data_IF_802236141323
#
_entry.id   IF_802236141323
#
_cell.length_a   1.000
_cell.length_b   1.000
_cell.length_c   1.000
_cell.angle_alpha   90.00
_cell.angle_beta   90.00
_cell.angle_gamma   90.00
#
_symmetry.space_group_name_H-M   'P 1'
#
loop_
_entity.id
_entity.type
_entity.pdbx_description
1 polymer ?
#
# COMPACT_ATOMS: atom_id res chain seq x y z
N UNK A 1 -7.04 -40.33 -10.10
CA UNK A 1 -6.79 -38.74 -10.43
C UNK A 1 -5.82 -38.36 -9.75
N UNK A 2 -5.89 -38.63 -8.31
CA UNK A 2 -4.24 -38.22 -7.59
C UNK A 2 -3.05 -38.49 -8.22
N UNK A 3 -2.71 -39.60 -8.32
CA UNK A 3 -1.39 -40.24 -9.15
C UNK A 3 -1.21 -39.02 -10.45
N UNK A 4 -2.69 -38.91 -11.01
CA UNK A 4 -2.29 -38.37 -12.54
C UNK A 4 -1.89 -37.08 -11.97
N UNK A 5 -2.48 -36.21 -10.84
CA UNK A 5 -2.19 -34.99 -10.49
C UNK A 5 -0.89 -34.86 -10.32
N UNK A 6 -0.19 -36.11 -9.48
CA UNK A 6 1.01 -36.34 -9.12
C UNK A 6 1.80 -35.93 -10.10
N UNK A 7 1.23 -37.02 -10.77
CA UNK A 7 2.45 -36.99 -12.16
C UNK A 7 2.64 -35.90 -13.10
N UNK A 8 1.42 -35.00 -13.03
CA UNK A 8 1.56 -34.11 -14.08
C UNK A 8 2.21 -32.72 -12.85
N UNK A 9 2.14 -32.51 -11.32
CA UNK A 9 2.82 -31.80 -10.57
C UNK A 9 4.44 -31.90 -10.76
N UNK A 10 4.92 -33.22 -10.83
CA UNK A 10 6.40 -33.42 -11.33
C UNK A 10 6.77 -32.85 -12.27
N UNK A 11 5.98 -33.16 -13.25
CA UNK A 11 6.31 -33.04 -15.08
C UNK A 11 6.21 -31.19 -14.88
N UNK A 12 5.40 -30.57 -14.57
CA UNK A 12 5.48 -29.21 -14.10
C UNK A 12 6.51 -28.44 -13.58
N UNK A 13 7.05 -29.30 -12.22
CA UNK A 13 8.25 -28.81 -11.73
C UNK A 13 9.42 -29.12 -12.33
N UNK A 14 9.93 -30.31 -13.38
CA UNK A 14 10.74 -30.58 -13.66
C UNK A 14 10.94 -29.73 -15.42
N UNK A 15 9.87 -28.95 -15.89
CA UNK A 15 9.70 -28.08 -16.64
C UNK A 15 10.50 -26.74 -16.13
N UNK A 16 10.04 -26.58 -15.05
CA UNK A 16 10.12 -25.12 -14.57
C UNK A 16 11.70 -25.05 -14.27
N UNK A 17 12.15 -26.24 -13.19
CA UNK A 17 13.53 -26.18 -12.97
C UNK A 17 14.51 -26.23 -13.95
N UNK A 18 14.13 -26.34 -15.43
CA UNK A 18 14.74 -26.65 -16.13
C UNK A 18 14.67 -25.50 -17.17
N UNK A 19 14.38 -24.06 -16.61
CA UNK A 19 13.90 -22.65 -17.41
C UNK A 19 15.37 -22.00 -16.64
N UNK A 20 15.93 -21.02 -17.71
CA UNK A 20 17.22 -20.53 -17.50
C UNK A 20 16.93 -19.42 -16.66
N UNK A 21 17.52 -19.21 -15.73
CA UNK A 21 17.53 -17.58 -15.04
C UNK A 21 16.34 -17.59 -13.85
N UNK A 22 16.86 -17.09 -12.75
CA UNK A 22 16.05 -17.07 -11.63
C UNK A 22 14.99 -16.48 -11.88
N UNK A 23 14.77 -15.20 -12.87
CA UNK A 23 13.47 -14.58 -12.65
C UNK A 23 12.84 -15.17 -14.00
N UNK A 24 13.07 -15.93 -14.39
CA UNK A 24 11.95 -16.38 -15.41
C UNK A 24 11.15 -17.65 -14.75
N UNK A 25 11.83 -18.61 -13.61
CA UNK A 25 11.77 -19.42 -12.78
C UNK A 25 11.02 -18.82 -11.71
N UNK A 26 10.94 -17.93 -11.13
CA UNK A 26 9.88 -17.27 -10.02
C UNK A 26 8.53 -16.36 -10.81
N UNK A 27 8.66 -15.54 -12.17
CA UNK A 27 7.89 -15.20 -12.77
C UNK A 27 6.63 -16.67 -13.40
N UNK A 28 7.42 -18.14 -13.86
CA UNK A 28 6.53 -18.79 -13.89
C UNK A 28 6.10 -19.85 -12.64
N UNK A 29 6.64 -19.66 -11.84
CA UNK A 29 5.72 -20.15 -10.33
C UNK A 29 4.44 -19.20 -9.74
N UNK A 30 5.27 -17.51 -10.09
CA UNK A 30 4.15 -16.84 -9.91
C UNK A 30 2.68 -17.03 -10.88
N UNK A 31 2.90 -17.35 -12.13
CA UNK A 31 1.81 -17.63 -13.05
C UNK A 31 1.28 -18.62 -12.50
N UNK A 32 2.02 -20.24 -11.95
CA UNK A 32 1.18 -21.61 -11.87
C UNK A 32 0.41 -20.82 -10.88
N UNK A 33 0.63 -20.15 -9.51
CA UNK A 33 0.36 -20.01 -8.00
C UNK A 33 -1.05 -18.92 -8.41
N UNK A 34 -1.03 -18.35 -9.77
CA UNK A 34 -2.54 -17.17 -10.11
C UNK A 34 -2.83 -18.57 -10.69
N UNK A 35 -3.08 -19.38 -11.59
CA UNK A 35 -3.91 -20.12 -11.98
C UNK A 35 -4.29 -21.12 -10.92
N UNK A 36 -3.04 -21.72 -9.82
CA UNK A 36 -4.15 -22.48 -8.70
C UNK A 36 -5.38 -21.30 -7.85
N UNK A 37 -4.70 -20.46 -7.81
CA UNK A 37 -5.65 -19.21 -7.36
C UNK A 37 -6.79 -18.85 -7.59
N UNK A 38 -7.17 -19.18 -8.84
CA UNK A 38 -8.55 -18.85 -9.62
C UNK A 38 -9.13 -19.89 -9.25
N UNK A 39 -8.93 -21.40 -8.87
CA UNK A 39 -9.50 -22.59 -9.23
C UNK A 39 -9.75 -22.88 -7.56
N UNK A 40 -9.07 -22.15 -7.02
CA UNK A 40 -9.26 -22.16 -4.79
C UNK A 40 -10.68 -21.78 -4.44
N UNK A 41 -10.80 -22.49 -3.86
CA UNK A 41 -12.32 -22.14 -2.94
C UNK A 41 -11.96 -20.91 -2.26
N UNK A 42 -10.72 -20.99 -1.86
CA UNK A 42 -10.60 -19.61 -0.89
C UNK A 42 -9.94 -18.67 -1.29
N UNK A 43 -10.22 -18.32 -3.20
CA UNK A 43 -10.01 -17.33 -3.91
C UNK A 43 -10.25 -15.96 -3.39
N UNK A 44 -10.64 -16.11 -2.79
CA UNK A 44 -11.87 -14.61 -2.29
C UNK A 44 -10.67 -14.22 -1.23
N UNK A 45 -10.03 -15.04 -0.64
CA UNK A 45 -8.95 -14.63 0.45
C UNK A 45 -7.17 -14.15 0.14
N UNK A 46 -7.31 -13.17 -0.45
CA UNK A 46 -5.74 -12.45 -0.92
C UNK A 46 -4.61 -13.21 -0.79
N UNK A 47 -4.42 -13.64 0.72
CA UNK A 47 -3.24 -14.74 1.25
C UNK A 47 -3.39 -16.23 0.24
N UNK A 48 -4.11 -16.56 0.12
CA UNK A 48 -4.42 -17.53 -1.02
C UNK A 48 -3.41 -17.58 -2.68
N UNK A 49 -2.82 -16.22 -2.90
CA UNK A 49 -2.26 -15.91 -3.49
C UNK A 49 -0.94 -15.06 -2.88
N UNK A 50 0.18 -15.59 -2.56
CA UNK A 50 1.73 -14.83 -2.62
C UNK A 50 2.52 -15.01 -3.29
N UNK A 51 2.49 -13.54 -4.17
CA UNK A 51 3.37 -13.35 -5.69
C UNK A 51 5.08 -12.98 -5.36
N UNK A 52 6.15 -13.10 -5.62
CA UNK A 52 7.19 -12.47 -5.58
C UNK A 52 7.20 -11.39 -6.76
N UNK A 53 7.44 -10.10 -6.55
CA UNK A 53 7.24 -9.38 -7.52
C UNK A 53 8.46 -8.33 -7.03
N UNK A 54 9.31 -8.11 -8.54
CA UNK A 54 10.03 -7.17 -8.66
C UNK A 54 9.76 -6.06 -8.18
N UNK A 55 10.51 -4.63 -7.02
CA UNK A 55 10.64 -4.00 -5.82
C UNK A 55 10.50 -2.94 -6.75
N UNK A 56 11.16 -2.93 -8.08
CA UNK A 56 10.62 -1.80 -8.99
C UNK A 56 9.70 -1.44 -9.09
N UNK A 57 8.41 -2.97 -9.12
CA UNK A 57 7.27 -2.74 -9.69
C UNK A 57 6.14 -1.91 -8.48
N UNK A 58 7.54 -2.10 -6.94
CA UNK A 58 6.34 -2.24 -6.26
C UNK A 58 6.51 -0.90 -5.38
N UNK A 59 5.38 0.35 -5.57
CA UNK A 59 5.54 1.47 -5.28
C UNK A 59 4.90 2.21 -3.95
N UNK A 60 5.44 2.80 -2.76
CA UNK A 60 4.96 3.30 -1.72
C UNK A 60 3.59 4.41 -2.23
N UNK A 61 2.66 4.39 -1.52
CA UNK A 61 1.35 5.85 -1.59
C UNK A 61 1.95 6.58 -1.12
N UNK A 62 1.02 7.65 -1.49
CA UNK A 62 1.44 9.38 -1.85
C UNK A 62 0.64 9.36 -0.15
N UNK A 63 -0.13 9.06 -0.03
CA UNK A 63 -1.13 9.54 1.36
C UNK A 63 -0.60 8.95 2.85
N UNK A 64 0.07 8.21 3.00
CA UNK A 64 0.58 7.27 4.41
C UNK A 64 1.90 7.57 4.24
N UNK A 65 2.23 8.81 4.88
CA UNK A 65 4.07 9.03 5.71
C UNK A 65 4.15 8.23 6.88
N UNK A 66 5.26 6.58 5.86
CA UNK A 66 5.49 5.44 6.29
C UNK A 66 6.85 5.78 7.14
N UNK A 67 6.30 6.46 8.12
CA UNK A 67 7.54 7.17 9.34
C UNK A 67 7.91 5.36 10.08
N UNK A 68 9.09 4.70 10.22
CA UNK A 68 9.68 4.06 11.44
C UNK A 68 10.59 4.77 12.38
N UNK A 69 10.49 4.33 13.48
CA UNK A 69 12.18 4.42 14.06
C UNK A 69 13.08 3.93 13.58
N UNK A 70 14.55 4.55 13.58
CA UNK A 70 16.03 3.85 12.85
C UNK A 70 15.86 2.14 13.92
N UNK A 71 15.57 2.26 15.40
CA UNK A 71 16.12 0.39 16.15
C UNK A 71 15.07 -0.43 15.58
N UNK A 72 14.02 -0.01 15.04
CA UNK A 72 12.89 -1.39 14.73
C UNK A 72 13.03 -1.71 13.31
N UNK A 73 13.58 -0.42 12.44
CA UNK A 73 13.93 -1.15 11.18
C UNK A 73 15.07 -1.84 11.26
N UNK A 74 16.48 -2.06 11.80
CA UNK A 74 16.87 -2.78 12.48
C UNK A 74 16.56 -4.56 12.71
N UNK A 75 15.80 -4.68 13.75
CA UNK A 75 15.36 -5.57 14.44
C UNK A 75 14.49 -6.78 13.02
N UNK A 76 13.67 -5.47 12.10
CA UNK A 76 12.88 -6.39 10.81
C UNK A 76 14.23 -6.67 9.83
N UNK A 77 15.13 -6.02 9.74
CA UNK A 77 16.27 -6.68 8.74
C UNK A 77 16.65 -7.57 9.21
N UNK A 78 16.90 -7.85 10.56
CA UNK A 78 17.52 -8.99 11.01
C UNK A 78 16.70 -10.41 11.08
N UNK A 79 14.93 -10.22 11.33
CA UNK A 79 13.64 -11.04 11.54
C UNK A 79 14.09 -11.80 9.94
N UNK A 80 13.92 -10.78 8.97
CA UNK A 80 13.72 -11.18 7.40
C UNK A 80 15.48 -12.40 6.83
N UNK A 81 16.16 -11.65 7.59
CA UNK A 81 17.68 -12.21 7.46
C UNK A 81 17.59 -13.77 8.56
N UNK A 82 16.96 -13.99 9.54
CA UNK A 82 16.76 -15.05 10.59
C UNK A 82 15.68 -16.06 9.72
N UNK A 83 14.48 -15.26 9.81
CA UNK A 83 13.47 -16.06 9.84
C UNK A 83 12.99 -16.32 8.00
N UNK A 84 13.35 -15.19 7.07
CA UNK A 84 12.72 -15.07 6.12
C UNK A 84 11.67 -14.03 6.22
N UNK A 85 10.88 -14.42 4.67
CA UNK A 85 9.57 -12.92 5.07
C UNK A 85 8.64 -13.85 5.03
N UNK A 86 8.09 -13.68 6.56
CA UNK A 86 6.91 -14.60 7.45
C UNK A 86 5.40 -14.09 7.18
N UNK A 87 5.52 -12.77 6.32
CA UNK A 87 4.61 -12.02 6.10
C UNK A 87 4.49 -11.60 4.89
N UNK A 88 3.82 -11.46 3.77
CA UNK A 88 3.59 -10.79 1.93
C UNK A 88 3.27 -8.89 2.50
N UNK A 89 3.67 -8.37 1.35
CA UNK A 89 3.39 -6.55 1.78
C UNK A 89 1.85 -6.78 1.29
N UNK A 90 1.16 -6.06 1.72
CA UNK A 90 0.00 -5.96 1.16
C UNK A 90 -0.20 -4.59 0.27
N UNK A 91 -0.50 -5.18 -0.96
CA UNK A 91 -0.44 -4.43 -2.29
C UNK A 91 -2.09 -4.15 -2.68
N UNK A 92 -1.82 -2.92 -4.03
CA UNK A 92 -3.35 -2.49 -4.51
C UNK A 92 -2.31 -2.87 -6.43
N UNK A 93 -2.85 -3.83 -7.16
CA UNK A 93 -2.84 -3.31 -9.04
C UNK A 93 -2.92 -2.13 -9.33
N UNK A 94 -2.51 -1.62 -9.60
CA UNK A 94 -2.85 -0.61 -11.01
C UNK A 94 -2.68 -0.89 -11.76
N UNK A 95 -4.27 -0.50 -13.29
CA UNK A 95 -4.54 -1.48 -13.97
C UNK A 95 -3.61 -0.77 -15.04
N UNK A 96 -3.12 0.62 -15.43
CA UNK A 96 -2.20 1.07 -16.56
C UNK A 96 -0.99 0.61 -16.80
N UNK A 97 -0.36 0.48 -15.50
CA UNK A 97 1.02 0.15 -15.91
C UNK A 97 1.40 -1.08 -15.18
N UNK A 98 0.68 -2.30 -14.57
CA UNK A 98 1.03 -3.66 -13.61
C UNK A 98 2.03 -3.23 -12.75
N UNK A 99 1.84 -1.95 -12.49
CA UNK A 99 2.54 -1.68 -10.88
C UNK A 99 1.66 -2.02 -9.80
N UNK A 100 2.31 -2.09 -8.48
CA UNK A 100 1.29 -1.93 -6.93
C UNK A 100 1.91 -0.93 -6.27
N UNK A 101 0.95 -0.77 -5.95
CA UNK A 101 1.12 0.31 -4.98
C UNK A 101 0.48 -0.13 -3.39
N UNK A 102 1.55 0.27 -2.52
CA UNK A 102 1.41 -0.54 -1.35
C UNK A 102 0.42 0.10 -0.52
N UNK A 103 -0.16 -0.93 0.24
CA UNK A 103 -1.55 -0.64 1.21
C UNK A 103 -0.72 -0.75 3.02
N UNK A 104 -0.09 -2.29 2.99
CA UNK A 104 0.40 -2.62 4.37
C UNK A 104 1.68 -2.99 4.00
N UNK A 105 2.79 -2.90 5.05
CA UNK A 105 4.01 -3.23 4.86
C UNK A 105 4.94 -2.26 4.21
N UNK A 106 5.38 -1.05 4.28
CA UNK A 106 5.94 -0.34 3.60
C UNK A 106 7.11 -0.62 4.19
N UNK A 107 7.78 -1.18 5.16
CA UNK A 107 9.16 -1.06 5.37
C UNK A 107 9.19 -2.86 5.36
N UNK A 108 9.09 -3.97 5.45
CA UNK A 108 9.01 -4.76 4.31
C UNK A 108 9.55 -4.70 3.06
N UNK A 109 9.08 -3.27 2.26
CA UNK A 109 9.34 -3.80 1.09
C UNK A 109 10.85 -2.31 1.02
N UNK A 110 11.28 -1.23 2.30
CA UNK A 110 12.44 -0.85 2.17
C UNK A 110 13.33 -1.39 2.21
N UNK A 111 12.94 -2.71 3.40
CA UNK A 111 14.56 -3.56 3.50
C UNK A 111 14.86 -4.24 2.26
N UNK A 112 14.41 -4.85 1.45
CA UNK A 112 15.47 -5.07 -0.01
C UNK A 112 16.04 -3.74 -0.57
N UNK A 113 15.04 -2.56 -0.63
CA UNK A 113 15.85 -1.84 -1.29
C UNK A 113 17.17 -1.18 -0.36
N UNK A 114 17.12 -1.03 0.36
CA UNK A 114 18.68 -0.76 2.07
C UNK A 114 19.44 -1.44 1.85
N UNK A 115 18.99 -3.27 1.71
CA UNK A 115 20.05 -4.12 2.44
C UNK A 115 20.07 -5.33 1.21
N UNK A 116 21.49 -5.14 0.44
CA UNK A 116 22.00 -5.96 -0.49
C UNK A 116 22.12 -7.02 -0.34
N UNK A 117 21.89 -7.63 1.42
CA UNK A 117 21.92 -9.36 1.51
C UNK A 117 21.13 -9.54 1.18
N UNK A 118 19.67 -8.85 1.49
CA UNK A 118 18.01 -9.34 1.51
C UNK A 118 17.67 -8.83 -0.13
N UNK A 119 18.20 -7.99 -0.91
CA UNK A 119 17.83 -7.68 -2.36
C UNK A 119 18.57 -9.38 -2.95
N UNK A 120 19.91 -9.05 -2.80
CA UNK A 120 20.52 -10.87 -3.70
C UNK A 120 19.73 -12.05 -3.03
N UNK A 121 19.66 -12.20 -2.07
CA UNK A 121 18.81 -13.62 -1.29
C UNK A 121 17.41 -13.32 -2.23
N UNK A 122 16.60 -12.25 -2.47
CA UNK A 122 15.40 -12.41 -3.29
C UNK A 122 15.29 -12.05 -4.57
N UNK A 123 16.38 -12.01 -5.17
CA UNK A 123 16.57 -11.78 -6.22
C UNK A 123 16.11 -10.39 -6.63
N UNK A 124 16.07 -9.03 -6.21
CA UNK A 124 15.45 -8.05 -6.19
C UNK A 124 13.83 -7.95 -5.97
N UNK A 125 13.63 -8.95 -5.45
CA UNK A 125 11.91 -9.43 -5.08
C UNK A 125 11.40 -9.32 -3.73
N UNK A 126 9.98 -9.14 -4.09
CA UNK A 126 9.25 -8.51 -2.46
C UNK A 126 7.80 -9.69 -2.44
N UNK A 127 8.10 -10.31 -1.72
CA UNK A 127 6.50 -10.82 -1.52
C UNK A 127 5.23 -10.37 -1.48
N UNK A 128 4.51 -10.41 -2.16
CA UNK A 128 3.23 -9.87 -2.06
C UNK A 128 2.18 -10.06 -2.48
N UNK A 129 0.60 -9.99 -1.63
CA UNK A 129 -0.53 -9.93 -1.91
C UNK A 129 -1.26 -8.78 -2.26
N UNK A 130 -1.72 -8.83 -3.11
CA UNK A 130 -3.17 -8.01 -3.34
C UNK A 130 -4.31 -8.15 -2.56
N UNK A 131 -4.51 -6.67 -2.66
CA UNK A 131 -6.11 -6.45 -2.47
C UNK A 131 -7.17 -7.06 -3.75
N UNK A 132 -7.77 -7.05 -2.97
CA UNK A 132 -9.44 -7.82 -3.54
C UNK A 132 -9.62 -7.53 -4.90
N UNK A 133 -9.64 -7.52 -6.01
CA UNK A 133 -10.31 -7.60 -7.42
C UNK A 133 -11.50 -6.39 -7.51
N UNK A 134 -11.32 -5.40 -7.88
CA UNK A 134 -12.64 -4.72 -7.71
C UNK A 134 -12.51 -3.20 -6.35
N UNK A 135 -11.56 -3.29 -5.47
CA UNK A 135 -11.13 -2.71 -4.58
C UNK A 135 -9.53 -1.85 -4.63
N UNK A 136 -8.92 -1.64 -6.13
CA UNK A 136 -7.86 -1.64 -6.40
C UNK A 136 -8.29 0.22 -6.44
N UNK A 137 -9.61 0.74 -5.86
CA UNK A 137 -9.91 2.40 -6.16
C UNK A 137 -8.63 3.18 -5.18
N UNK A 138 -8.37 4.37 -5.74
CA UNK A 138 -7.32 4.69 -4.58
C UNK A 138 -8.44 5.52 -3.33
N UNK A 139 -9.51 5.26 -3.32
CA UNK A 139 -10.48 5.44 -1.79
C UNK A 139 -10.26 3.77 -1.29
N UNK A 140 -10.68 3.01 -2.17
CA UNK A 140 -10.62 1.96 -1.34
C UNK A 140 -9.01 1.37 -1.18
N UNK A 141 -7.91 1.90 -1.33
CA UNK A 141 -6.41 1.93 -0.82
C UNK A 141 -6.13 2.37 -0.04
N UNK A 142 -6.83 3.86 0.47
CA UNK A 142 -6.62 4.38 1.74
C UNK A 142 -7.62 4.10 2.78
N UNK A 143 -8.30 3.47 2.68
CA UNK A 143 -9.61 3.20 3.53
C UNK A 143 -9.20 1.57 4.02
N UNK A 144 -8.17 0.47 3.06
CA UNK A 144 -7.67 -0.68 3.19
C UNK A 144 -5.97 0.09 4.40
N UNK A 145 -5.48 1.21 3.74
CA UNK A 145 -4.50 1.19 4.78
C UNK A 145 -4.43 1.65 6.11
N UNK A 146 -6.16 2.86 6.25
CA UNK A 146 -6.32 2.99 7.65
C UNK A 146 -6.88 1.78 8.68
N UNK A 147 -7.65 0.69 7.87
CA UNK A 147 -7.88 -0.38 8.40
C UNK A 147 -6.86 -1.29 9.08
N UNK A 148 -5.65 -1.21 8.33
CA UNK A 148 -4.65 -2.34 8.39
C UNK A 148 -3.64 -1.66 10.06
N UNK A 149 -3.66 -0.15 9.82
CA UNK A 149 -3.04 0.28 10.49
C UNK A 149 -4.00 0.19 12.16
N UNK A 150 -4.88 0.60 12.10
CA UNK A 150 -5.76 0.94 13.01
C UNK A 150 -5.87 -0.79 14.01
N UNK A 151 -6.00 -2.07 12.78
CA UNK A 151 -6.21 -3.08 13.41
C UNK A 151 -4.99 -3.47 14.13
N UNK A 152 -3.77 -2.74 14.02
CA UNK A 152 -2.36 -3.07 14.74
C UNK A 152 -2.25 -1.99 15.73
N UNK A 153 -3.35 -0.84 16.11
CA UNK A 153 -2.83 0.02 16.76
C UNK A 153 -2.57 1.11 16.49
N UNK A 154 -1.94 1.08 15.56
CA UNK A 154 -1.34 2.36 14.92
C UNK A 154 -2.64 3.13 14.21
N UNK A 155 -2.27 4.20 15.37
CA UNK A 155 -3.45 5.39 14.93
C UNK A 155 -2.95 6.51 13.50
N UNK A 156 -1.59 6.32 12.95
CA UNK A 156 -0.97 7.07 12.72
C UNK A 156 -1.34 7.80 11.28
N UNK A 157 -2.68 8.56 10.69
CA UNK A 157 -1.98 8.73 9.50
C UNK A 157 -1.82 10.86 9.93
N UNK A 158 -0.25 10.89 9.77
CA UNK A 158 -0.35 12.58 10.17
C UNK A 158 -0.98 13.61 10.10
N UNK A 159 -1.64 13.43 8.92
CA UNK A 159 -2.74 14.23 8.20
C UNK A 159 -3.98 13.97 7.68
N UNK A 160 -4.86 13.50 8.67
CA UNK A 160 -6.46 13.12 8.53
C UNK A 160 -7.42 14.45 7.41
N UNK A 161 -6.85 15.37 7.85
CA UNK A 161 -7.33 16.50 7.18
C UNK A 161 -7.37 16.56 5.19
N UNK A 162 -5.77 15.80 4.83
CA UNK A 162 -5.45 15.64 3.76
C UNK A 162 -6.18 14.24 3.14
N UNK A 163 -6.31 13.41 4.07
CA UNK A 163 -6.52 11.91 4.24
C UNK A 163 -7.97 12.34 3.80
N UNK A 164 -9.29 12.99 4.62
CA UNK A 164 -10.57 13.21 4.40
C UNK A 164 -10.57 13.75 3.24
N UNK A 165 -9.54 15.24 2.68
CA UNK A 165 -9.58 16.12 1.39
C UNK A 165 -9.48 15.14 0.09
N UNK A 166 -8.39 14.51 0.10
CA UNK A 166 -8.58 12.90 -0.97
C UNK A 166 -9.63 12.38 -1.52
N UNK A 167 -10.32 11.86 -0.31
CA UNK A 167 -11.56 11.13 -0.08
C UNK A 167 -12.71 11.47 -0.27
N UNK A 168 -13.04 13.08 -0.54
CA UNK A 168 -13.71 13.73 -0.61
C UNK A 168 -14.00 14.21 -2.01
N UNK A 169 -12.72 14.86 -2.23
CA UNK A 169 -12.88 16.13 -3.37
C UNK A 169 -12.30 14.88 -4.70
N UNK A 170 -11.11 14.03 -4.12
CA UNK A 170 -10.77 13.27 -5.69
C UNK A 170 -11.35 11.86 -6.03
N UNK A 171 -12.11 11.35 -4.61
CA UNK A 171 -12.43 10.30 -5.08
C UNK A 171 -14.16 10.40 -4.86
N UNK A 172 -14.25 11.74 -4.64
CA UNK A 172 -15.97 11.57 -4.37
C UNK A 172 -16.73 11.15 -2.99
N UNK A 173 -16.14 10.15 -2.17
CA UNK A 173 -16.38 9.92 -0.86
C UNK A 173 -17.40 10.95 -0.24
N UNK A 174 -18.83 9.82 0.36
CA UNK A 174 -19.45 10.78 1.36
C UNK A 174 -19.15 10.25 2.98
N UNK A 175 -19.94 11.56 3.74
CA UNK A 175 -19.26 11.36 5.24
C UNK A 175 -19.70 10.02 5.49
N UNK A 176 -20.82 9.08 5.07
CA UNK A 176 -21.33 8.06 5.85
C UNK A 176 -20.34 6.75 4.84
N UNK A 177 -20.18 7.21 4.02
CA UNK A 177 -19.00 5.90 3.43
C UNK A 177 -17.96 5.86 4.03
N UNK A 178 -17.21 7.35 4.71
CA UNK A 178 -15.97 7.54 5.58
C UNK A 178 -16.05 6.92 6.51
N UNK A 179 -16.87 7.36 7.81
CA UNK A 179 -17.64 6.22 8.73
C UNK A 179 -17.73 4.91 8.78
N UNK A 180 -18.45 4.66 7.35
CA UNK A 180 -18.36 3.01 7.49
C UNK A 180 -17.16 2.29 6.97
N UNK A 181 -16.36 3.07 6.28
CA UNK A 181 -15.30 1.93 5.80
C UNK A 181 -13.94 2.22 6.37
N UNK A 182 -13.82 3.58 7.34
CA UNK A 182 -12.31 4.11 7.73
C UNK A 182 -13.26 3.69 9.26
N UNK A 183 -14.00 3.42 9.68
CA UNK A 183 -14.63 3.65 11.07
C UNK A 183 -14.18 4.96 12.06
N UNK A 184 -14.28 6.16 11.43
CA UNK A 184 -13.89 7.59 12.23
C UNK A 184 -15.33 7.94 12.29
N UNK A 185 -15.19 8.90 13.81
CA UNK A 185 -16.51 9.01 14.41
C UNK A 185 -17.23 10.27 13.54
N UNK A 186 -18.37 10.51 13.47
CA UNK A 186 -18.93 10.84 12.11
C UNK A 186 -18.95 12.75 12.70
N UNK A 187 -18.63 13.16 13.99
CA UNK A 187 -18.71 14.20 14.54
C UNK A 187 -16.74 14.57 14.06
N UNK A 188 -16.09 14.09 14.15
CA UNK A 188 -14.45 14.08 13.70
C UNK A 188 -15.03 13.75 12.12
N UNK A 189 -15.24 13.14 11.31
CA UNK A 189 -15.54 13.45 9.45
C UNK A 189 -16.49 14.57 9.45
N UNK A 190 -17.05 14.99 10.14
CA UNK A 190 -17.49 16.61 9.93
C UNK A 190 -16.92 17.96 10.24
N UNK A 191 -16.22 17.58 11.32
CA UNK A 191 -15.10 18.78 11.85
C UNK A 191 -13.82 18.72 10.66
N UNK A 192 -13.60 17.36 9.75
CA UNK A 192 -12.29 17.53 9.13
C UNK A 192 -12.52 17.87 7.58
N UNK A 193 -14.12 17.48 7.41
CA UNK A 193 -14.69 18.00 5.94
C UNK A 193 -14.17 19.77 6.08
N UNK A 194 -15.34 20.29 6.96
CA UNK A 194 -15.26 21.60 6.93
C UNK A 194 -13.97 22.07 6.71
N UNK A 195 -13.11 21.83 7.92
CA UNK A 195 -11.70 22.39 7.96
C UNK A 195 -10.90 21.97 6.35
N UNK A 196 -10.78 21.00 5.57
CA UNK A 196 -10.46 20.22 4.17
C UNK A 196 -11.77 21.69 3.34
N UNK A 197 -12.61 21.70 3.53
CA UNK A 197 -13.10 22.45 2.79
C UNK A 197 -12.84 23.95 2.67
N UNK A 198 -12.60 24.65 3.66
CA UNK A 198 -12.16 25.95 4.10
C UNK A 198 -10.90 25.89 3.98
N UNK A 199 -9.49 25.52 4.13
CA UNK A 199 -8.22 24.91 3.54
C UNK A 199 -8.42 24.95 1.66
N UNK A 200 -9.20 24.39 0.99
CA UNK A 200 -9.21 24.41 -0.14
C UNK A 200 -10.15 25.43 -1.04
N UNK A 201 -10.95 26.70 -0.08
CA UNK A 201 -11.10 27.97 -0.38
C UNK A 201 -9.94 28.64 -0.14
N UNK A 202 -9.12 27.91 0.31
CA UNK A 202 -7.90 29.58 1.02
C UNK A 202 -6.85 29.02 -0.04
N UNK A 203 -6.53 27.87 -0.86
CA UNK A 203 -5.46 27.65 -1.86
C UNK A 203 -5.13 28.12 -3.55
N UNK A 204 -6.48 29.25 -3.58
CA UNK A 204 -6.14 29.69 -4.61
C UNK A 204 -6.26 31.16 -4.31
N UNK A 205 -5.81 31.85 -2.99
CA UNK A 205 -6.21 33.20 -2.60
C UNK A 205 -4.58 33.65 -2.84
N UNK A 206 -4.08 34.32 -3.53
CA UNK A 206 -3.04 35.30 -3.36
C UNK A 206 -3.01 36.27 -2.27
N UNK A 207 -2.15 35.56 -1.07
CA UNK A 207 -2.74 36.81 -0.03
C UNK A 207 -1.64 38.20 -0.11
N UNK A 208 -2.32 38.64 -1.43
CA UNK A 208 -1.13 40.21 -1.58
C UNK A 208 -1.35 40.62 -0.19
N UNK A 209 -0.47 41.34 0.44
CA UNK A 209 0.17 42.00 1.69
C UNK A 209 -0.57 43.40 1.08
N UNK A 210 -1.75 43.84 1.39
CA UNK A 210 -2.15 45.10 1.82
C UNK A 210 -1.82 45.36 3.12
N UNK A 211 -0.45 46.10 3.60
CA UNK A 211 -0.49 47.29 4.80
C UNK A 211 -0.68 48.60 4.13
N UNK A 212 -1.99 48.70 4.42
CA UNK A 212 -2.04 50.35 4.55
C UNK A 212 -1.95 50.43 5.65
N UNK A 213 -1.21 50.38 6.62
CA UNK A 213 -1.41 51.50 8.01
C UNK A 213 -1.06 53.08 7.69
N UNK A 214 -2.02 54.02 7.13
CA UNK A 214 -2.24 55.04 7.46
C UNK A 214 -2.34 55.95 8.73
N UNK A 215 -1.17 55.62 9.28
CA UNK A 215 -1.40 56.86 10.21
C UNK A 215 -1.02 58.50 10.09
N UNK A 216 -2.68 58.59 10.42
CA UNK A 216 -2.89 60.17 10.41
C UNK A 216 -2.64 60.41 11.81
N UNK A 217 -2.12 61.40 11.86
CA UNK A 217 -1.94 62.71 13.35
C UNK A 217 -0.98 62.18 14.42
N UNK A 218 -0.48 63.21 14.62
CA UNK A 218 -0.60 64.52 15.07
C UNK A 218 0.45 65.65 15.40
N UNK A 219 0.03 67.30 15.31
CA UNK A 219 0.94 67.94 15.89
C UNK A 219 2.42 68.37 16.87
N UNK A 220 3.24 68.89 16.06
CA UNK A 220 3.49 69.99 16.46
C UNK A 220 4.79 70.83 15.96
#
# INVERSE_FOLDING_TARGET
MTELIEEKVKELCALITALDGEDNKIDTLNLVRRHLHKISPLNHHPVDLVEWEKVENVRPNDYNPNHVAPPESKLLYLSILEDGYTMSIVGAREIEDDTRVIVDGFHRHQVVRDFKKISNSTFGRVPITNVREGKEGRADRIAATIRHNRARGVHAIDDMIEVVRILKVECGASNDWIVKHIGMDPDEVLRLSQLSGIAALFANKDFSKERDFDEATDQD
#
